data_IF_417602494512
#
_entry.id   IF_417602494512
#
_cell.length_a   1.000
_cell.length_b   1.000
_cell.length_c   1.000
_cell.angle_alpha   90.00
_cell.angle_beta   90.00
_cell.angle_gamma   90.00
#
_symmetry.space_group_name_H-M   'P 1'
#
loop_
_entity.id
_entity.type
_entity.pdbx_description
1 polymer ?
#
# COMPACT_ATOMS: atom_id res chain seq x y z
N UNK A 1 6.58 -11.22 -14.36
CA UNK A 1 6.19 -9.92 -13.39
C UNK A 1 7.05 -8.61 -13.21
N UNK A 2 6.21 -7.68 -13.12
CA UNK A 2 6.78 -6.61 -12.65
C UNK A 2 7.32 -5.58 -11.69
N UNK A 3 8.31 -5.03 -11.32
CA UNK A 3 8.08 -4.41 -9.80
C UNK A 3 8.29 -3.49 -9.63
N UNK A 4 8.09 -2.25 -9.66
CA UNK A 4 8.40 -0.56 -8.90
C UNK A 4 8.40 -0.43 -7.90
N UNK A 5 9.09 -0.31 -7.17
CA UNK A 5 9.70 0.66 -5.78
C UNK A 5 9.14 2.08 -5.92
N UNK A 6 8.12 2.17 -5.35
CA UNK A 6 7.63 4.19 -5.51
C UNK A 6 8.21 4.84 -4.61
N UNK A 7 7.65 4.09 -3.53
CA UNK A 7 9.02 4.87 -2.16
C UNK A 7 9.87 3.83 -1.60
N UNK A 8 10.30 4.39 -0.67
CA UNK A 8 11.28 3.34 0.35
C UNK A 8 11.34 3.78 1.87
N UNK A 9 10.90 5.02 2.06
CA UNK A 9 11.18 5.80 3.15
C UNK A 9 10.26 5.19 4.17
N UNK A 10 10.48 5.50 5.58
CA UNK A 10 9.49 5.48 6.76
C UNK A 10 8.00 6.55 6.46
N UNK A 11 7.10 6.32 7.53
CA UNK A 11 6.43 7.63 7.68
C UNK A 11 7.16 9.16 8.04
N UNK A 12 6.40 10.21 7.35
CA UNK A 12 7.28 11.16 7.52
C UNK A 12 7.80 11.64 5.91
N UNK A 13 7.86 9.99 4.96
CA UNK A 13 9.45 10.69 4.04
C UNK A 13 10.75 10.66 4.30
N UNK A 14 11.79 10.49 3.68
CA UNK A 14 13.36 11.40 3.66
C UNK A 14 13.48 12.02 2.56
N UNK A 15 13.72 13.09 3.42
CA UNK A 15 14.17 13.96 4.48
C UNK A 15 12.75 13.68 5.73
N UNK A 16 12.80 13.77 6.53
CA UNK A 16 11.16 13.66 7.40
C UNK A 16 11.48 15.30 7.85
N UNK A 17 10.30 15.82 7.26
CA UNK A 17 9.69 17.39 7.15
C UNK A 17 10.24 18.32 7.89
N UNK A 18 10.15 17.46 9.12
CA UNK A 18 10.81 18.74 10.34
C UNK A 18 11.78 18.01 11.34
N UNK A 19 12.60 17.00 10.52
CA UNK A 19 14.10 16.71 11.38
C UNK A 19 15.37 17.46 10.78
N UNK A 20 16.04 17.64 11.97
CA UNK A 20 17.20 18.14 11.74
C UNK A 20 18.29 17.49 11.76
N UNK A 21 18.46 15.94 11.92
CA UNK A 21 19.09 15.39 12.14
C UNK A 21 20.47 15.28 11.29
N UNK A 22 21.50 14.86 11.03
CA UNK A 22 22.71 14.86 10.04
C UNK A 22 22.34 14.02 9.12
N UNK A 23 21.72 12.66 9.16
CA UNK A 23 21.27 12.35 7.92
C UNK A 23 20.13 13.21 6.95
N UNK A 24 19.04 13.45 7.75
CA UNK A 24 17.84 14.46 7.10
C UNK A 24 18.51 15.85 6.67
N UNK A 25 19.69 16.62 6.83
CA UNK A 25 20.50 17.72 6.01
C UNK A 25 20.88 17.24 5.00
N UNK A 26 21.22 16.05 4.80
CA UNK A 26 22.21 15.42 3.07
C UNK A 26 20.88 15.71 2.11
N UNK A 27 19.90 15.20 1.70
CA UNK A 27 19.33 15.42 0.73
C UNK A 27 18.80 16.75 0.80
N UNK A 28 18.59 17.97 1.66
CA UNK A 28 18.62 19.36 1.67
C UNK A 28 19.32 19.73 0.86
N UNK A 29 20.68 19.28 1.38
CA UNK A 29 22.09 20.49 1.02
C UNK A 29 21.94 19.65 -0.81
N UNK A 30 21.55 18.61 -1.14
CA UNK A 30 22.11 17.78 -2.79
C UNK A 30 23.00 17.04 -2.28
N UNK A 31 23.15 16.54 -1.76
CA UNK A 31 23.47 15.57 -1.63
C UNK A 31 23.28 13.73 -2.27
N UNK A 32 24.38 13.99 -3.40
CA UNK A 32 23.93 12.90 -4.38
C UNK A 32 23.89 11.43 -3.99
N UNK A 33 24.82 10.99 -2.85
CA UNK A 33 24.69 10.00 -2.09
C UNK A 33 23.74 9.48 -1.05
N UNK A 34 22.63 10.49 -1.11
CA UNK A 34 21.34 10.79 0.17
C UNK A 34 20.31 11.54 -0.65
N UNK A 35 19.91 10.93 -1.95
CA UNK A 35 18.64 10.98 -2.56
C UNK A 35 17.56 10.97 -1.47
N UNK A 36 16.54 12.00 -2.10
CA UNK A 36 15.14 11.79 -1.34
C UNK A 36 14.13 10.71 -1.50
N UNK A 37 13.57 9.93 -0.70
CA UNK A 37 12.52 8.85 -0.72
C UNK A 37 10.91 9.36 -0.21
N UNK A 38 10.03 8.78 -0.91
CA UNK A 38 8.88 9.07 -1.26
C UNK A 38 8.31 7.78 0.03
N UNK A 39 7.62 8.26 0.72
CA UNK A 39 7.17 6.91 1.83
C UNK A 39 6.69 5.69 1.13
N UNK A 40 7.02 4.90 2.14
CA UNK A 40 7.04 3.22 1.37
C UNK A 40 5.46 2.97 0.74
N UNK A 41 5.78 2.21 -0.65
CA UNK A 41 4.77 1.97 -1.44
C UNK A 41 5.44 1.35 -2.69
N UNK A 42 5.00 -0.27 -3.40
CA UNK A 42 5.00 -0.66 -4.30
C UNK A 42 4.21 -0.85 -5.69
N UNK A 43 4.65 -0.91 -6.87
CA UNK A 43 3.54 -1.21 -7.82
C UNK A 43 3.80 -2.35 -8.24
N UNK A 44 2.57 -3.36 -8.88
CA UNK A 44 3.46 -4.63 -9.26
C UNK A 44 2.51 -4.69 -9.88
N UNK A 45 2.93 -5.10 -11.45
CA UNK A 45 1.98 -5.87 -12.38
C UNK A 45 2.34 -7.13 -13.31
N UNK A 46 1.86 -8.12 -13.42
CA UNK A 46 2.05 -9.49 -14.17
C UNK A 46 2.14 -9.10 -15.34
N UNK A 47 1.35 -8.23 -16.23
CA UNK A 47 1.64 -8.15 -17.65
C UNK A 47 2.36 -6.53 -17.85
N UNK A 48 2.69 -5.56 -17.62
CA UNK A 48 2.86 -4.47 -17.28
C UNK A 48 1.72 -3.43 -18.03
N UNK A 49 0.71 -3.61 -17.96
CA UNK A 49 -0.49 -3.15 -18.14
C UNK A 49 -1.58 -2.88 -17.15
N UNK A 50 -1.65 -3.13 -16.62
CA UNK A 50 -2.68 -3.16 -15.47
C UNK A 50 -2.04 -3.34 -13.98
N UNK A 51 -1.83 -2.64 -13.08
CA UNK A 51 -0.88 -2.42 -11.81
C UNK A 51 -1.68 -2.94 -10.79
N UNK A 52 -1.55 -3.44 -9.71
CA UNK A 52 -1.57 -3.37 -8.18
C UNK A 52 -0.64 -2.81 -7.44
N UNK A 53 -1.34 -1.59 -6.74
CA UNK A 53 -0.42 -0.95 -5.18
C UNK A 53 -0.49 -1.91 -4.21
N UNK A 54 0.86 -1.83 -3.92
CA UNK A 54 0.81 -2.51 -2.01
C UNK A 54 1.35 -0.96 -1.63
N UNK A 55 0.43 -1.16 -0.41
CA UNK A 55 0.07 0.33 -0.01
C UNK A 55 -0.10 1.53 -0.99
N UNK A 56 -1.03 2.36 -0.22
CA UNK A 56 -1.30 3.99 -0.94
C UNK A 56 -0.89 5.07 -0.29
N UNK A 57 0.64 5.37 -0.02
CA UNK A 57 1.31 6.49 0.91
C UNK A 57 0.88 7.53 0.33
N UNK A 58 1.11 8.95 0.99
CA UNK A 58 0.28 10.12 0.94
C UNK A 58 1.16 10.93 -0.13
N UNK A 59 2.45 10.79 -0.66
CA UNK A 59 3.05 10.64 -1.65
C UNK A 59 2.74 9.81 -3.02
N UNK A 60 1.73 9.08 -2.88
CA UNK A 60 0.77 8.48 -4.31
C UNK A 60 0.91 9.38 -5.44
N UNK A 61 0.54 10.60 -5.46
CA UNK A 61 0.10 11.35 -6.53
C UNK A 61 1.80 11.70 -7.51
N UNK A 62 2.46 11.89 -6.58
CA UNK A 62 3.86 12.46 -6.79
C UNK A 62 4.45 10.57 -7.34
N UNK A 63 4.14 9.92 -6.48
CA UNK A 63 4.99 8.47 -7.19
C UNK A 63 4.23 8.13 -8.65
N UNK A 64 3.01 8.58 -8.80
CA UNK A 64 1.99 8.09 -10.24
C UNK A 64 2.69 9.05 -10.94
N UNK A 65 3.24 10.48 -10.85
CA UNK A 65 4.03 11.46 -11.95
C UNK A 65 5.20 10.95 -12.02
N UNK A 66 6.24 10.52 -11.42
CA UNK A 66 7.51 9.92 -11.54
C UNK A 66 7.14 8.56 -12.15
N UNK A 67 6.16 8.26 -12.31
CA UNK A 67 6.07 6.43 -13.04
C UNK A 67 5.31 6.36 -14.32
N UNK A 68 5.71 6.58 -15.04
CA UNK A 68 5.04 6.70 -16.91
C UNK A 68 4.31 5.68 -16.60
N UNK A 69 4.58 4.15 -16.20
CA UNK A 69 4.04 3.25 -16.55
C UNK A 69 2.42 3.44 -15.47
N UNK A 70 2.25 4.02 -14.84
CA UNK A 70 1.25 4.58 -14.04
C UNK A 70 0.17 5.77 -14.36
N UNK A 71 0.67 6.32 -15.36
CA UNK A 71 0.07 7.30 -16.07
C UNK A 71 -1.68 6.89 -16.89
N UNK A 72 -2.57 7.67 -16.76
CA UNK A 72 -3.45 7.42 -17.93
C UNK A 72 -2.69 6.71 -19.44
N UNK A 73 -3.51 5.69 -19.98
CA UNK A 73 -3.20 5.51 -21.24
C UNK A 73 -3.57 6.21 -22.26
N UNK A 74 -2.94 6.74 -23.53
CA UNK A 74 -3.73 7.92 -24.35
C UNK A 74 -4.67 7.12 -25.17
N UNK A 75 -4.94 6.31 -25.24
CA UNK A 75 -5.98 5.30 -25.96
C UNK A 75 -7.27 4.97 -25.63
N UNK A 76 -7.56 5.24 -23.99
CA UNK A 76 -8.35 4.62 -23.27
C UNK A 76 -9.21 5.56 -22.63
N UNK A 77 -9.40 6.95 -23.65
CA UNK A 77 -10.17 8.11 -23.25
C UNK A 77 -9.50 9.03 -22.14
N UNK A 78 -10.68 9.83 -21.66
CA UNK A 78 -10.34 11.00 -21.13
C UNK A 78 -9.54 10.81 -19.91
N UNK A 79 -10.10 10.13 -19.29
CA UNK A 79 -9.67 9.55 -18.10
C UNK A 79 -9.58 8.02 -17.70
N UNK A 80 -8.39 7.60 -17.36
CA UNK A 80 -8.02 5.74 -17.34
C UNK A 80 -7.01 6.07 -15.76
N UNK A 81 -7.23 4.74 -15.63
CA UNK A 81 -6.26 4.45 -14.42
C UNK A 81 -5.77 3.35 -14.44
N UNK A 82 -4.26 2.82 -15.04
CA UNK A 82 -3.29 1.42 -14.93
C UNK A 82 -4.42 0.57 -13.47
N UNK A 83 -4.00 1.37 -12.49
CA UNK A 83 -4.62 0.98 -11.08
C UNK A 83 -5.47 0.25 -10.94
N UNK A 84 -5.69 -0.84 -10.42
CA UNK A 84 -6.66 -2.12 -10.74
C UNK A 84 -6.96 -2.26 -9.35
N UNK A 85 -5.87 -2.23 -8.47
CA UNK A 85 -6.30 -3.21 -7.07
C UNK A 85 -5.24 -2.04 -5.95
N UNK A 86 -5.49 -1.77 -5.00
CA UNK A 86 -4.36 -1.74 -3.87
C UNK A 86 -4.63 -2.57 -2.88
N UNK A 87 -3.61 -3.05 -2.51
CA UNK A 87 -3.17 -4.16 -1.28
C UNK A 87 -2.68 -3.30 -0.28
N UNK A 88 -3.65 -3.51 0.82
CA UNK A 88 -3.07 -2.34 2.35
C UNK A 88 -2.51 -4.03 3.29
N UNK A 89 -1.15 -3.76 3.76
CA UNK A 89 -0.01 -4.51 4.74
C UNK A 89 -1.01 -3.63 6.33
N UNK A 90 -1.28 -3.08 6.61
CA UNK A 90 -1.92 -2.40 7.65
C UNK A 90 -2.62 -0.67 7.46
N UNK A 91 -3.39 -0.13 8.46
CA UNK A 91 -3.86 0.94 8.29
C UNK A 91 -3.31 2.49 8.86
N UNK A 92 -2.18 2.00 9.03
CA UNK A 92 -0.74 3.24 9.31
C UNK A 92 -1.28 4.23 7.99
N UNK A 93 -1.36 5.75 8.16
CA UNK A 93 -1.24 7.31 7.53
C UNK A 93 -0.15 7.05 6.66
N UNK A 94 0.32 6.38 6.85
CA UNK A 94 1.66 6.74 5.76
C UNK A 94 1.09 5.58 4.09
N UNK A 95 0.28 4.27 4.99
CA UNK A 95 -0.48 3.33 4.03
C UNK A 95 -1.45 3.39 3.73
N UNK A 96 -2.48 4.19 3.98
CA UNK A 96 -3.97 4.19 3.65
C UNK A 96 -4.24 5.97 3.05
N UNK A 97 -3.24 6.82 3.30
CA UNK A 97 -3.93 8.41 3.26
C UNK A 97 -3.69 8.32 1.63
N UNK A 98 -2.65 8.00 0.67
CA UNK A 98 -3.07 8.24 -0.44
C UNK A 98 -4.25 7.78 -1.29
N UNK A 99 -5.30 6.90 -0.91
CA UNK A 99 -6.34 6.36 -1.61
C UNK A 99 -7.22 7.64 -1.48
N UNK A 100 -7.17 8.59 -0.52
CA UNK A 100 -7.71 9.74 -1.20
C UNK A 100 -7.30 10.71 -2.42
N UNK A 101 -6.31 10.31 -3.21
CA UNK A 101 -6.13 10.95 -4.27
C UNK A 101 -6.35 10.27 -5.35
N UNK A 102 -7.06 8.49 -5.47
CA UNK A 102 -7.69 7.80 -6.20
C UNK A 102 -9.49 8.12 -6.10
N UNK A 103 -9.85 8.82 -5.62
CA UNK A 103 -11.53 9.39 -5.23
C UNK A 103 -12.24 9.39 -6.82
N UNK A 104 -11.38 9.85 -7.87
CA UNK A 104 -11.63 10.26 -8.80
C UNK A 104 -12.48 9.17 -10.22
N UNK A 105 -13.71 8.41 -9.69
CA UNK A 105 -14.03 7.77 -9.80
C UNK A 105 -13.92 6.38 -11.07
N UNK A 106 -12.59 6.28 -10.26
CA UNK A 106 -12.17 4.75 -11.43
C UNK A 106 -11.89 3.68 -10.88
N UNK A 107 -12.50 2.54 -11.36
CA UNK A 107 -12.66 1.12 -11.08
C UNK A 107 -11.42 1.10 -10.23
N UNK A 108 -11.43 0.43 -8.97
CA UNK A 108 -10.38 -0.72 -8.46
C UNK A 108 -10.78 -1.18 -7.38
N UNK A 109 -9.97 -2.06 -6.60
CA UNK A 109 -10.44 -3.24 -5.74
C UNK A 109 -9.54 -2.98 -4.84
N UNK A 110 -9.84 -2.54 -2.98
CA UNK A 110 -8.96 -2.58 -1.99
C UNK A 110 -9.17 -3.70 -1.42
N UNK A 111 -7.55 -4.55 -1.09
CA UNK A 111 -7.56 -5.58 -0.29
C UNK A 111 -6.79 -5.56 0.75
N UNK A 112 -7.74 -5.55 1.97
CA UNK A 112 -7.15 -5.75 3.26
C UNK A 112 -7.63 -6.59 4.93
N UNK A 113 -7.18 -6.81 5.44
CA UNK A 113 -7.83 -7.59 6.06
C UNK A 113 -9.13 -6.97 7.01
N UNK A 114 -9.98 -7.54 7.30
CA UNK A 114 -11.44 -7.37 7.96
C UNK A 114 -10.90 -5.79 9.20
N UNK A 115 -9.98 -5.80 9.73
CA UNK A 115 -9.38 -5.53 11.03
C UNK A 115 -9.31 -4.03 10.06
N UNK A 116 -8.61 -3.92 9.06
CA UNK A 116 -7.95 -2.47 8.14
C UNK A 116 -9.03 -2.27 7.91
N UNK A 117 -9.82 -2.82 7.23
CA UNK A 117 -11.18 -2.37 6.07
C UNK A 117 -12.41 -1.51 6.97
N UNK A 118 -12.11 -2.24 8.75
CA UNK A 118 -12.72 -1.48 9.85
C UNK A 118 -12.61 -0.41 10.31
N UNK A 119 -11.13 -0.14 9.82
CA UNK A 119 -10.73 1.37 10.23
C UNK A 119 -11.00 2.54 9.33
N UNK A 120 -11.11 1.81 8.49
CA UNK A 120 -11.29 2.59 6.96
C UNK A 120 -12.71 2.74 6.72
N UNK A 121 -13.74 2.31 7.23
CA UNK A 121 -14.99 2.16 7.51
C UNK A 121 -15.42 3.08 8.48
N UNK A 122 -14.46 3.02 9.91
CA UNK A 122 -14.83 3.60 10.83
C UNK A 122 -14.26 5.51 10.76
N UNK A 123 -13.53 6.09 9.60
CA UNK A 123 -13.22 7.04 9.35
C UNK A 123 -13.92 7.76 7.80
N UNK A 124 -14.76 8.22 8.30
CA UNK A 124 -15.62 9.28 7.21
C UNK A 124 -15.03 9.80 6.12
N UNK A 125 -13.72 10.14 5.98
CA UNK A 125 -13.05 10.82 4.26
C UNK A 125 -12.88 9.51 3.88
N UNK A 126 -13.06 8.47 4.16
CA UNK A 126 -12.58 7.44 3.11
C UNK A 126 -13.88 6.76 2.67
N UNK A 127 -15.50 7.96 2.78
CA UNK A 127 -16.63 7.89 1.64
C UNK A 127 -16.47 8.49 0.64
N UNK A 128 -15.34 9.19 0.37
CA UNK A 128 -14.96 9.71 -1.00
C UNK A 128 -14.85 8.73 -1.93
N UNK A 129 -14.57 7.26 -1.67
CA UNK A 129 -14.22 6.36 -2.57
C UNK A 129 -15.92 5.72 -2.49
N UNK A 130 -16.19 6.46 -3.56
CA UNK A 130 -17.69 5.87 -3.92
C UNK A 130 -17.53 4.02 -3.93
N UNK A 131 -18.64 3.64 -3.46
CA UNK A 131 -18.83 2.02 -3.54
C UNK A 131 -18.95 1.73 -4.89
N UNK A 132 -19.65 2.59 -5.83
CA UNK A 132 -19.90 2.48 -7.21
C UNK A 132 -18.87 2.19 -8.13
N UNK A 133 -17.75 2.64 -7.75
CA UNK A 133 -16.37 2.35 -8.56
C UNK A 133 -15.39 1.37 -7.30
N UNK A 134 -15.31 1.40 -6.13
CA UNK A 134 -14.25 1.13 -5.51
C UNK A 134 -14.84 -0.18 -4.15
N UNK A 135 -14.65 -1.44 -4.37
CA UNK A 135 -14.79 -2.82 -4.07
C UNK A 135 -13.84 -2.70 -2.99
N UNK A 136 -14.42 -2.86 -1.92
CA UNK A 136 -13.44 -3.16 0.04
C UNK A 136 -13.36 -4.68 -0.20
N UNK A 137 -12.31 -5.35 -0.72
CA UNK A 137 -12.34 -7.20 -0.42
C UNK A 137 -11.47 -7.21 0.85
N UNK A 138 -12.05 -8.47 1.97
CA UNK A 138 -11.81 -8.68 2.67
C UNK A 138 -10.18 -10.04 2.52
N UNK A 139 -9.40 -10.07 3.03
CA UNK A 139 -8.35 -10.85 3.23
C UNK A 139 -8.34 -11.94 4.43
N UNK A 140 -8.22 -13.00 4.42
CA UNK A 140 -8.12 -13.65 5.72
C UNK A 140 -6.46 -14.00 6.04
N UNK A 141 -5.85 -13.60 6.84
CA UNK A 141 -4.65 -14.63 7.65
C UNK A 141 -4.25 -15.79 6.58
N UNK A 142 -3.07 -16.31 6.25
CA UNK A 142 -3.11 -17.76 5.59
C UNK A 142 -4.06 -18.81 4.64
N UNK A 143 -4.50 -17.78 3.71
CA UNK A 143 -5.09 -18.07 2.74
C UNK A 143 -4.63 -17.25 1.54
N UNK A 144 -4.30 -18.14 0.12
CA UNK A 144 -4.08 -17.65 -0.66
C UNK A 144 -5.33 -16.29 -1.07
N UNK A 145 -5.08 -15.67 -1.91
CA UNK A 145 -5.71 -14.38 -2.66
C UNK A 145 -5.64 -14.22 -3.91
N UNK A 146 -6.30 -14.37 -4.97
CA UNK A 146 -6.59 -14.09 -6.45
C UNK A 146 -6.55 -12.48 -6.82
N UNK A 147 -5.57 -11.73 -7.21
CA UNK A 147 -5.70 -10.32 -7.11
C UNK A 147 -6.84 -9.95 -8.62
N UNK A 148 -7.86 -9.52 -8.60
CA UNK A 148 -8.80 -9.50 -9.69
C UNK A 148 -8.99 -8.05 -10.13
N UNK A 149 -9.29 -7.73 -11.71
CA UNK A 149 -9.73 -6.35 -12.05
C UNK A 149 -11.21 -6.11 -10.94
N UNK A 150 -11.55 -5.32 -11.63
CA UNK A 150 -13.15 -4.23 -11.25
C UNK A 150 -13.87 -5.55 -11.83
N UNK A 151 -13.38 -6.10 -12.93
CA UNK A 151 -14.29 -6.92 -13.89
C UNK A 151 -14.36 -8.20 -13.37
N UNK A 152 -13.82 -8.43 -12.53
CA UNK A 152 -14.18 -9.89 -12.36
C UNK A 152 -11.98 -10.63 -12.83
N UNK A 153 -12.14 -10.44 -13.81
CA UNK A 153 -11.08 -10.51 -14.27
C UNK A 153 -9.47 -11.37 -13.62
N UNK A 154 -8.45 -12.01 -13.50
CA UNK A 154 -7.23 -12.13 -12.86
C UNK A 154 -6.23 -11.46 -13.15
N UNK A 155 -6.46 -10.19 -12.22
CA UNK A 155 -4.55 -9.91 -12.44
C UNK A 155 -3.67 -10.61 -12.83
N UNK A 156 -3.53 -12.29 -12.46
CA UNK A 156 -2.50 -12.79 -12.62
C UNK A 156 -1.19 -12.62 -11.27
N UNK A 157 -1.57 -12.32 -10.00
CA UNK A 157 -0.84 -12.25 -8.64
C UNK A 157 -1.85 -12.93 -8.10
N UNK A 158 -1.07 -13.60 -7.33
CA UNK A 158 -1.84 -13.96 -6.15
C UNK A 158 -0.87 -13.34 -4.74
N UNK A 159 -1.13 -13.43 -3.74
CA UNK A 159 -0.98 -12.98 -2.34
C UNK A 159 -1.51 -13.97 -1.28
N UNK A 160 -0.34 -14.12 -0.54
CA UNK A 160 -0.54 -15.36 0.70
C UNK A 160 0.26 -14.13 2.03
N UNK A 161 -1.13 -13.28 2.53
CA UNK A 161 -1.20 -12.71 4.04
C UNK A 161 -0.81 -13.16 4.88
N UNK A 162 0.11 -13.12 5.60
CA UNK A 162 0.94 -13.25 7.04
C UNK A 162 0.61 -12.66 8.28
N UNK A 163 0.61 -12.78 9.02
CA UNK A 163 0.90 -11.80 10.66
C UNK A 163 2.20 -11.28 10.49
N UNK A 164 2.71 -10.84 10.84
CA UNK A 164 3.96 -9.92 11.44
C UNK A 164 3.93 -9.13 13.14
N UNK A 165 4.95 -9.20 13.69
CA UNK A 165 4.99 -8.43 14.58
C UNK A 165 4.89 -6.93 14.44
N UNK A 166 4.03 -6.12 14.85
CA UNK A 166 3.32 -4.75 14.67
C UNK A 166 2.77 -4.36 15.51
N UNK A 167 2.18 -3.35 14.78
CA UNK A 167 1.39 -2.27 16.43
C UNK A 167 0.29 -2.28 15.32
N UNK A 168 -0.97 -1.64 16.05
CA UNK A 168 -1.79 -1.32 15.31
C UNK A 168 -2.05 0.10 15.39
N UNK A 169 -2.66 1.00 14.04
CA UNK A 169 -2.57 2.26 13.67
C UNK A 169 -2.62 2.97 15.13
N UNK A 170 -1.68 4.16 14.87
CA UNK A 170 -0.92 5.34 16.20
C UNK A 170 -2.61 5.53 16.28
N UNK A 171 -3.30 5.94 16.32
CA UNK A 171 -4.18 6.62 16.41
C UNK A 171 -5.60 5.33 17.49
N UNK A 172 -5.33 4.33 17.18
CA UNK A 172 -5.79 3.30 17.80
C UNK A 172 -5.02 2.57 19.11
N UNK A 173 -3.86 3.31 19.17
CA UNK A 173 -2.82 2.61 20.21
C UNK A 173 -3.84 2.55 21.46
N UNK A 174 -4.09 1.45 22.68
CA UNK A 174 -4.46 1.54 23.52
C UNK A 174 -3.10 1.61 24.82
N UNK A 175 -2.55 2.80 25.42
CA UNK A 175 -1.36 2.75 26.48
C UNK A 175 -2.51 1.77 27.91
N UNK A 176 -3.43 1.40 28.07
CA UNK A 176 -4.07 0.30 29.13
C UNK A 176 -3.85 -0.83 28.57
N UNK A 177 -3.57 -1.31 26.90
CA UNK A 177 -3.78 -2.36 26.79
C UNK A 177 -2.53 -3.75 26.82
N UNK A 178 -1.34 -2.95 27.18
CA UNK A 178 -0.10 -3.64 27.56
C UNK A 178 0.40 -2.62 26.67
N UNK A 179 2.17 -4.08 26.53
CA UNK A 179 3.74 -3.87 25.58
C UNK A 179 2.90 -3.63 23.88
N UNK A 180 2.01 -4.40 23.52
CA UNK A 180 1.78 -4.34 21.87
C UNK A 180 0.55 -3.60 22.08
N UNK A 181 0.28 -2.68 22.62
CA UNK A 181 -0.89 -1.32 22.30
C UNK A 181 -2.67 -1.76 22.39
N UNK A 182 -3.02 -3.13 22.57
CA UNK A 182 -4.23 -3.48 22.55
C UNK A 182 -4.22 -3.93 20.53
N UNK A 183 -2.79 -4.26 19.80
CA UNK A 183 -2.52 -4.82 18.63
C UNK A 183 -3.10 -6.59 18.75
N UNK A 184 -3.80 -7.10 17.38
CA UNK A 184 -3.81 -8.09 16.94
C UNK A 184 -3.19 -8.33 15.38
N UNK A 185 -3.06 -9.59 15.01
CA UNK A 185 -2.48 -9.74 14.26
C UNK A 185 -2.88 -9.96 12.87
N UNK A 186 -3.85 -9.07 12.68
CA UNK A 186 -4.87 -8.80 11.46
C UNK A 186 -4.21 -6.98 11.49
N UNK A 187 -3.73 -6.37 12.24
CA UNK A 187 -3.38 -4.74 12.08
C UNK A 187 -2.48 -4.86 11.64
N UNK A 188 -1.18 -5.93 11.63
CA UNK A 188 -0.19 -5.88 10.62
C UNK A 188 0.50 -6.59 10.06
N UNK A 189 0.41 -7.57 8.62
CA UNK A 189 0.57 -7.94 7.93
C UNK A 189 2.05 -7.82 6.67
N UNK A 190 2.17 -9.23 6.76
CA UNK A 190 3.08 -9.21 5.32
C UNK A 190 2.64 -10.14 4.30
N UNK A 191 3.27 -9.99 3.00
CA UNK A 191 2.86 -10.54 1.73
C UNK A 191 3.72 -11.61 0.99
N UNK A 192 3.35 -12.90 1.19
CA UNK A 192 4.18 -13.63 0.64
C UNK A 192 3.13 -13.28 -1.16
N UNK A 193 4.09 -12.88 -1.85
CA UNK A 193 3.56 -12.39 -3.87
C UNK A 193 4.00 -13.84 -4.98
N UNK A 194 2.89 -14.02 -5.31
CA UNK A 194 3.21 -15.41 -6.27
C UNK A 194 2.89 -14.62 -7.43
N UNK A 195 3.24 -15.36 -8.92
CA UNK A 195 2.86 -15.19 -9.91
C UNK A 195 1.75 -16.39 -10.49
N UNK A 196 1.01 -16.12 -11.28
CA UNK A 196 0.06 -17.01 -12.15
C UNK A 196 0.00 -18.46 -11.90
N UNK A 197 1.80 -19.22 -11.81
CA UNK A 197 1.56 -20.32 -11.77
C UNK A 197 1.70 -20.55 -10.37
N UNK A 198 1.76 -19.96 -9.47
CA UNK A 198 1.53 -20.11 -8.07
C UNK A 198 3.30 -20.12 -7.59
N UNK A 199 3.98 -19.46 -7.98
CA UNK A 199 5.50 -19.43 -7.92
C UNK A 199 5.62 -18.41 -7.26
N UNK A 200 6.22 -17.83 -5.59
CA UNK A 200 6.71 -17.31 -5.15
C UNK A 200 7.97 -16.20 -5.66
N UNK A 201 7.89 -14.93 -5.66
CA UNK A 201 8.39 -14.00 -6.70
C UNK A 201 9.20 -13.09 -5.82
N UNK A 202 7.98 -12.70 -4.72
CA UNK A 202 8.94 -12.19 -3.55
C UNK A 202 8.16 -12.04 -2.25
N UNK A 203 8.89 -11.27 -0.87
CA UNK A 203 7.80 -11.22 0.46
C UNK A 203 7.91 -9.79 0.49
N UNK A 204 6.97 -9.11 0.79
CA UNK A 204 6.76 -7.73 1.14
C UNK A 204 6.01 -7.29 2.45
N UNK A 205 7.10 -6.68 3.51
CA UNK A 205 6.94 -7.04 4.53
C UNK A 205 7.81 -5.45 5.05
N UNK A 206 6.65 -4.15 4.61
CA UNK A 206 6.92 -2.64 4.84
C UNK A 206 7.14 -2.33 5.88
N UNK A 207 6.32 -3.13 7.59
CA UNK A 207 6.37 -2.51 8.53
C UNK A 207 6.34 -4.10 9.36
N UNK A 208 7.97 -4.33 10.66
CA UNK A 208 7.90 -5.37 11.21
C UNK A 208 8.68 -5.05 12.64
N UNK A 209 8.00 -5.12 13.39
CA UNK A 209 8.54 -4.14 15.06
C UNK A 209 9.81 -5.14 14.82
N UNK A 210 9.74 -6.59 14.81
CA UNK A 210 10.66 -7.25 15.32
C UNK A 210 11.21 -8.60 14.63
N UNK A 211 12.19 -9.20 14.34
CA UNK A 211 12.15 -10.57 13.80
C UNK A 211 12.40 -11.60 14.74
N UNK A 212 11.44 -12.49 14.40
CA UNK A 212 10.97 -13.73 15.06
C UNK A 212 11.85 -14.82 14.28
N UNK A 213 12.06 -15.93 14.99
CA UNK A 213 12.04 -17.13 14.59
C UNK A 213 11.78 -17.68 13.94
#
# INVERSE_FOLDING_TARGET
MKIRVLGSAAGGGYPQWNCNHPNSLRPRRGDPEAPPRTQSSLAVSADGDDWVLFNASPDLRQQIFDNPVLHPRPDRGLRDSPIKAVVLTNADVDHVAGLLNLRESQAFQIYATERVLGVLGANSIFNVLNPDFVTRVPMRLDRDVELLRPNGDPLGITIHPFAVPGKVALWLEDEGAGENFGSVDEDTIALEVKDAAGRTCFFYMPACARITE
#
